data_IF_359663976583
#
_entry.id   IF_359663976583
#
_cell.length_a   1.000
_cell.length_b   1.000
_cell.length_c   1.000
_cell.angle_alpha   90.00
_cell.angle_beta   90.00
_cell.angle_gamma   90.00
#
_symmetry.space_group_name_H-M   'P 1'
#
loop_
_entity.id
_entity.type
_entity.pdbx_description
1 polymer ?
#
# COMPACT_ATOMS: atom_id res chain seq x y z
N UNK A 1 -6.26 33.41 -38.27
CA UNK A 1 -6.50 34.19 -37.12
C UNK A 1 -7.08 32.36 -36.36
N UNK A 2 -6.60 32.00 -35.60
CA UNK A 2 -7.06 30.87 -35.10
C UNK A 2 -7.97 31.00 -34.27
N UNK A 3 -9.27 30.67 -34.82
CA UNK A 3 -10.57 30.56 -34.39
C UNK A 3 -10.29 29.99 -32.52
N UNK A 4 -10.24 30.77 -31.57
CA UNK A 4 -10.18 30.25 -30.26
C UNK A 4 -11.49 29.06 -30.04
N UNK A 5 -11.59 28.41 -29.94
CA UNK A 5 -12.51 27.35 -29.70
C UNK A 5 -12.86 26.84 -28.23
N UNK A 6 -14.09 27.81 -28.20
CA UNK A 6 -13.85 27.75 -26.52
C UNK A 6 -14.72 26.38 -25.81
N UNK A 7 -14.64 25.29 -26.44
CA UNK A 7 -14.75 24.26 -25.62
C UNK A 7 -13.35 23.58 -24.88
N UNK A 8 -12.45 24.06 -25.44
CA UNK A 8 -10.75 23.74 -24.97
C UNK A 8 -11.21 24.38 -23.48
N UNK A 9 -11.70 25.60 -23.13
CA UNK A 9 -11.96 26.05 -21.91
C UNK A 9 -13.15 25.87 -21.00
N UNK A 10 -14.09 24.55 -21.46
CA UNK A 10 -14.37 24.21 -20.58
C UNK A 10 -14.50 22.77 -20.00
N UNK A 11 -14.77 22.54 -18.51
CA UNK A 11 -14.03 21.39 -17.78
C UNK A 11 -14.54 20.21 -18.11
N UNK A 12 -13.65 19.57 -19.18
CA UNK A 12 -13.90 17.80 -19.32
C UNK A 12 -14.01 17.12 -17.63
N UNK A 13 -14.91 17.05 -17.21
CA UNK A 13 -15.09 16.14 -15.92
C UNK A 13 -15.29 14.89 -16.31
N UNK A 14 -15.36 13.98 -18.00
CA UNK A 14 -14.82 12.69 -17.91
C UNK A 14 -13.31 12.72 -17.68
N UNK A 15 -12.43 13.84 -18.64
CA UNK A 15 -11.07 13.58 -17.96
C UNK A 15 -10.53 13.67 -16.54
N UNK A 16 -11.01 14.86 -15.57
CA UNK A 16 -10.93 14.73 -14.28
C UNK A 16 -11.42 13.14 -13.60
N UNK A 17 -12.16 12.61 -14.25
CA UNK A 17 -12.92 11.46 -13.35
C UNK A 17 -11.65 10.25 -13.97
N UNK A 18 -11.23 10.34 -15.23
CA UNK A 18 -10.48 9.49 -15.60
C UNK A 18 -9.06 9.46 -14.78
N UNK A 19 -8.45 11.13 -14.58
CA UNK A 19 -7.72 11.63 -13.81
C UNK A 19 -7.43 10.62 -12.82
N UNK A 20 -8.87 10.56 -11.43
CA UNK A 20 -8.90 10.24 -10.26
C UNK A 20 -9.17 8.34 -10.11
N UNK A 21 -9.45 7.83 -11.53
CA UNK A 21 -9.42 6.31 -11.58
C UNK A 21 -7.93 5.89 -11.75
N UNK A 22 -7.02 6.67 -12.37
CA UNK A 22 -6.07 6.01 -13.13
C UNK A 22 -4.57 6.30 -11.98
N UNK A 23 -4.79 7.15 -11.14
CA UNK A 23 -3.92 7.90 -10.23
C UNK A 23 -4.23 7.43 -8.55
N UNK A 24 -3.46 6.41 -8.28
CA UNK A 24 -3.25 5.94 -6.63
C UNK A 24 -2.42 7.20 -5.75
N UNK A 25 -3.77 7.77 -5.08
CA UNK A 25 -3.12 8.97 -4.16
C UNK A 25 -2.73 8.64 -3.11
N UNK A 26 -1.91 9.28 -2.55
CA UNK A 26 -2.05 8.95 -0.85
C UNK A 26 -2.70 9.87 0.42
N UNK A 27 -2.89 9.28 1.32
CA UNK A 27 -3.53 10.03 1.87
C UNK A 27 -2.98 11.37 2.34
N UNK A 28 -3.08 12.08 3.13
CA UNK A 28 -2.68 13.60 3.24
C UNK A 28 -1.29 13.31 4.52
N UNK A 29 -1.04 12.36 4.60
CA UNK A 29 0.23 11.56 5.61
C UNK A 29 1.21 11.69 4.84
N UNK A 30 0.87 11.66 3.44
CA UNK A 30 2.05 11.54 2.20
C UNK A 30 2.29 13.01 1.45
N UNK A 31 1.26 13.83 2.03
CA UNK A 31 1.18 14.98 1.30
C UNK A 31 2.56 15.45 0.63
N UNK A 32 3.76 15.76 1.25
CA UNK A 32 5.07 15.65 0.05
C UNK A 32 5.50 15.08 -1.02
N UNK A 33 5.15 13.50 -0.86
CA UNK A 33 5.08 12.51 -1.90
C UNK A 33 3.71 12.96 -3.23
N UNK A 34 3.07 13.25 -2.41
CA UNK A 34 1.84 13.72 -3.56
C UNK A 34 2.12 14.57 -4.89
N UNK A 35 2.62 15.93 -3.98
CA UNK A 35 2.73 17.09 -4.29
C UNK A 35 3.73 16.88 -5.40
N UNK A 36 5.15 16.11 -4.94
CA UNK A 36 5.96 15.87 -5.95
C UNK A 36 5.71 14.65 -7.26
N UNK A 37 4.66 14.19 -6.46
CA UNK A 37 4.65 12.63 -7.79
C UNK A 37 3.85 13.05 -8.54
N UNK A 38 2.58 13.88 -8.03
CA UNK A 38 1.21 13.62 -8.55
C UNK A 38 0.12 12.86 -8.46
N UNK A 39 0.90 11.79 -7.34
CA UNK A 39 0.07 9.92 -7.35
C UNK A 39 0.89 9.26 -7.98
N UNK A 40 0.86 8.20 -7.57
CA UNK A 40 1.84 7.49 -8.31
C UNK A 40 0.57 6.53 -9.65
N UNK A 41 0.98 6.47 -10.90
CA UNK A 41 0.40 6.40 -12.29
C UNK A 41 0.78 4.97 -12.91
N UNK A 42 -0.41 4.47 -13.37
CA UNK A 42 -0.41 3.25 -13.98
C UNK A 42 0.84 3.24 -15.04
N UNK A 43 1.40 1.74 -15.28
CA UNK A 43 2.64 1.71 -15.96
C UNK A 43 4.14 2.32 -15.59
N UNK A 44 4.19 3.11 -14.11
CA UNK A 44 5.64 3.83 -13.97
C UNK A 44 6.18 2.47 -13.13
N UNK A 45 7.48 2.35 -13.32
CA UNK A 45 8.42 1.88 -12.14
C UNK A 45 9.20 3.01 -11.10
N UNK A 46 8.97 3.09 -10.08
CA UNK A 46 9.16 3.51 -9.11
C UNK A 46 10.16 2.55 -8.24
N UNK A 47 11.55 3.20 -7.79
CA UNK A 47 12.66 2.56 -7.39
C UNK A 47 12.72 3.68 -5.82
N UNK A 48 12.67 2.58 -5.10
CA UNK A 48 13.03 3.34 -3.24
C UNK A 48 14.32 2.55 -2.85
N UNK A 49 15.21 3.84 -3.03
CA UNK A 49 16.81 3.70 -2.96
C UNK A 49 16.77 4.09 -1.28
N UNK A 50 18.18 3.41 -0.68
CA UNK A 50 18.42 4.03 0.50
C UNK A 50 19.62 3.26 1.15
N UNK A 51 20.61 3.24 2.37
CA UNK A 51 21.15 2.25 2.91
C UNK A 51 20.34 1.78 3.82
N UNK A 52 21.41 0.14 4.42
CA UNK A 52 20.39 -0.75 5.20
C UNK A 52 20.32 0.04 6.88
N UNK A 53 18.80 -0.21 7.31
CA UNK A 53 18.57 0.53 8.56
C UNK A 53 17.75 1.53 8.34
N UNK A 54 17.60 1.70 7.14
CA UNK A 54 17.36 3.08 6.92
C UNK A 54 15.35 3.05 6.49
N UNK A 55 15.06 2.02 7.11
CA UNK A 55 13.56 1.83 6.89
C UNK A 55 12.94 1.58 5.39
N UNK A 56 13.57 1.38 4.96
CA UNK A 56 13.44 1.22 3.12
C UNK A 56 11.84 -0.04 3.19
N UNK A 57 11.80 -0.97 4.12
CA UNK A 57 11.03 -1.74 3.90
C UNK A 57 9.76 -1.49 4.47
N UNK A 58 9.85 -0.79 5.98
CA UNK A 58 8.85 -0.01 7.19
C UNK A 58 7.89 0.87 6.00
N UNK A 59 8.98 1.95 4.95
CA UNK A 59 8.81 3.06 4.15
C UNK A 59 7.17 2.43 3.16
N UNK A 60 7.66 1.47 2.68
CA UNK A 60 6.89 0.32 1.45
C UNK A 60 5.73 -0.03 2.16
N UNK A 61 6.03 -0.56 3.23
CA UNK A 61 4.48 -1.24 3.74
C UNK A 61 3.81 -0.05 4.32
N UNK A 62 4.40 1.18 5.07
CA UNK A 62 3.38 2.49 5.18
C UNK A 62 2.70 3.07 3.41
N UNK A 63 3.40 2.76 2.53
CA UNK A 63 3.06 3.33 1.36
C UNK A 63 1.70 2.14 1.10
N UNK A 64 1.52 0.81 0.82
CA UNK A 64 1.05 -0.06 0.55
C UNK A 64 0.10 0.37 1.45
N UNK A 65 0.50 -0.02 2.98
CA UNK A 65 -1.46 0.10 3.59
C UNK A 65 -1.66 1.37 3.40
N UNK A 66 -1.43 2.95 2.87
CA UNK A 66 -2.07 3.67 3.12
C UNK A 66 -3.00 3.49 1.60
N UNK A 67 -2.41 3.12 0.48
CA UNK A 67 -2.69 2.89 -0.71
C UNK A 67 -4.02 2.05 -0.64
N UNK A 68 -3.84 0.83 0.56
CA UNK A 68 -5.28 0.28 0.69
C UNK A 68 -6.02 0.71 1.21
N UNK A 69 -5.71 1.52 1.77
CA UNK A 69 -6.74 2.08 3.07
C UNK A 69 -7.40 3.47 1.44
N UNK A 70 -6.88 4.07 0.94
CA UNK A 70 -7.55 5.16 0.15
C UNK A 70 -8.49 4.57 -0.85
N UNK A 71 -7.88 3.69 -1.40
CA UNK A 71 -8.73 2.62 -2.45
C UNK A 71 -9.91 2.11 -1.80
N UNK A 72 -9.83 1.83 -0.53
CA UNK A 72 -11.00 0.76 0.02
C UNK A 72 -12.06 1.26 0.17
N UNK A 73 -11.97 2.90 0.60
CA UNK A 73 -12.47 4.39 0.64
C UNK A 73 -13.37 4.80 -0.53
N UNK A 74 -12.56 4.86 -1.51
CA UNK A 74 -12.51 5.18 -3.01
C UNK A 74 -13.86 4.64 -3.72
N UNK A 75 -13.55 3.25 -3.18
CA UNK A 75 -13.73 2.43 -4.42
C UNK A 75 -13.99 0.63 -3.64
N UNK A 76 -15.56 0.42 -3.67
CA UNK A 76 -15.36 -1.30 -3.40
C UNK A 76 -14.63 -2.39 -3.87
N UNK A 77 -14.37 -2.37 -5.61
CA UNK A 77 -13.09 -2.60 -6.88
C UNK A 77 -12.34 -1.72 -6.73
N UNK A 78 -10.75 -2.29 -5.82
CA UNK A 78 -9.80 -1.63 -6.09
C UNK A 78 -8.98 -2.37 -6.55
N UNK A 79 -7.78 -2.37 -7.15
CA UNK A 79 -6.57 -3.45 -7.48
C UNK A 79 -5.47 -4.02 -6.63
N UNK A 80 -5.77 -5.66 -6.62
CA UNK A 80 -5.04 -6.79 -6.09
C UNK A 80 -3.29 -6.44 -5.95
N UNK A 81 -2.55 -6.14 -4.98
CA UNK A 81 -1.69 -5.64 -4.44
C UNK A 81 -0.65 -6.96 -4.02
N UNK A 82 0.38 -6.77 -4.77
CA UNK A 82 1.56 -8.17 -4.72
C UNK A 82 2.44 -7.73 -3.90
N UNK A 83 2.96 -8.47 -3.09
CA UNK A 83 4.34 -8.12 -2.61
C UNK A 83 5.01 -9.27 -2.68
N UNK A 84 6.19 -8.94 -3.26
CA UNK A 84 7.28 -10.15 -2.99
C UNK A 84 8.53 -9.82 -2.13
N UNK A 85 8.81 -10.47 -1.02
CA UNK A 85 9.97 -10.38 -0.10
C UNK A 85 10.77 -11.44 -0.43
N UNK A 86 12.11 -10.97 -0.86
CA UNK A 86 13.01 -12.21 -1.13
C UNK A 86 13.92 -11.48 0.26
N UNK A 87 13.98 -10.80 0.89
CA UNK A 87 15.01 -10.89 2.14
C UNK A 87 14.46 -11.16 3.61
N UNK A 88 13.24 -10.73 4.02
CA UNK A 88 12.44 -11.08 5.12
C UNK A 88 11.54 -12.27 4.84
N UNK A 89 10.86 -13.25 5.86
CA UNK A 89 10.23 -13.90 5.99
C UNK A 89 8.63 -13.11 6.58
N UNK A 90 7.91 -14.40 6.13
CA UNK A 90 6.21 -13.97 6.04
C UNK A 90 6.29 -13.38 7.93
N UNK A 91 6.98 -13.60 8.81
CA UNK A 91 7.19 -13.53 9.92
C UNK A 91 7.11 -11.87 10.57
N UNK A 92 8.25 -11.79 10.05
CA UNK A 92 8.84 -10.21 10.01
C UNK A 92 8.55 -9.48 9.81
N UNK A 93 7.55 -9.48 8.71
CA UNK A 93 7.04 -9.05 7.33
C UNK A 93 5.75 -8.63 8.16
N UNK A 94 4.78 -9.52 8.54
CA UNK A 94 3.90 -9.60 8.83
C UNK A 94 3.75 -8.87 10.34
N UNK A 95 4.65 -8.99 11.13
CA UNK A 95 4.53 -8.12 12.86
C UNK A 95 4.89 -6.60 12.54
N UNK A 96 5.61 -6.30 11.05
CA UNK A 96 5.90 -5.28 10.90
C UNK A 96 4.50 -4.40 10.88
N UNK A 97 3.91 -5.23 10.02
CA UNK A 97 2.12 -4.70 9.11
C UNK A 97 1.31 -4.91 10.37
N UNK A 98 1.67 -5.62 11.36
CA UNK A 98 0.30 -5.50 12.77
C UNK A 98 1.10 -4.13 13.85
N UNK A 99 2.49 -3.96 13.59
CA UNK A 99 2.71 -3.08 14.41
C UNK A 99 2.47 -1.62 13.74
N UNK A 100 2.48 -1.48 12.45
CA UNK A 100 1.95 -0.25 11.87
C UNK A 100 0.38 0.14 12.06
N UNK A 101 -0.72 -1.16 11.52
CA UNK A 101 -1.51 -1.32 11.84
C UNK A 101 -2.33 -0.77 13.45
N UNK A 102 -2.01 -1.36 14.49
CA UNK A 102 -2.03 -1.51 15.54
C UNK A 102 -1.93 -0.19 16.30
N UNK A 103 -0.50 0.43 16.06
CA UNK A 103 0.05 1.07 16.70
C UNK A 103 0.85 0.63 18.12
N UNK A 104 1.28 -0.44 17.67
CA UNK A 104 1.76 -1.10 18.67
C UNK A 104 2.92 -1.48 18.67
N UNK A 105 4.55 -0.91 19.49
CA UNK A 105 5.73 -1.20 19.77
C UNK A 105 5.47 -3.00 18.99
N UNK A 106 6.86 -2.79 18.02
CA UNK A 106 7.43 -4.03 17.50
C UNK A 106 7.82 -4.92 18.38
N UNK A 107 8.54 -4.43 19.41
CA UNK A 107 8.76 -5.58 20.40
C UNK A 107 7.82 -5.80 21.27
N UNK A 108 7.08 -5.22 21.66
CA UNK A 108 5.73 -5.41 21.91
C UNK A 108 4.76 -6.93 21.36
N UNK A 109 4.85 -6.88 20.22
CA UNK A 109 4.25 -7.59 19.20
C UNK A 109 5.07 -9.06 19.31
N UNK A 110 6.34 -8.90 19.02
CA UNK A 110 7.18 -9.99 18.93
C UNK A 110 7.40 -10.43 20.18
N UNK A 111 7.82 -9.87 21.67
CA UNK A 111 8.00 -10.47 22.84
C UNK A 111 6.35 -10.77 23.71
N UNK A 112 5.46 -10.02 23.36
CA UNK A 112 4.16 -9.81 24.38
C UNK A 112 4.72 -9.72 25.66
N UNK A 113 6.12 -8.83 26.01
CA UNK A 113 6.22 -7.96 27.22
C UNK A 113 5.52 -6.47 27.14
N UNK A 114 5.11 -6.68 28.16
CA UNK A 114 4.16 -5.50 28.50
C UNK A 114 4.63 -4.59 29.44
N UNK A 115 5.50 -5.32 30.15
CA UNK A 115 5.74 -4.10 31.22
C UNK A 115 6.82 -3.26 31.20
N UNK A 116 7.37 -2.71 29.98
CA UNK A 116 7.82 -1.75 29.59
C UNK A 116 7.59 -0.86 28.86
N UNK A 117 6.07 -1.23 28.18
CA UNK A 117 5.13 -0.45 27.13
C UNK A 117 4.63 0.23 28.12
N UNK A 118 3.48 1.22 27.44
CA UNK A 118 2.59 1.92 27.88
C UNK A 118 1.39 1.23 27.55
N UNK A 119 1.12 0.60 27.10
CA UNK A 119 0.19 -0.84 26.60
C UNK A 119 -0.36 -1.98 27.46
N UNK A 120 -1.28 -1.61 27.83
CA UNK A 120 -1.85 -2.73 28.64
C UNK A 120 -2.52 -3.86 27.71
N UNK A 121 -2.50 -4.85 28.48
CA UNK A 121 -2.88 -6.31 27.41
C UNK A 121 -4.26 -6.05 27.02
N UNK A 122 -5.42 -5.45 27.95
CA UNK A 122 -6.76 -5.25 26.97
C UNK A 122 -6.64 -4.23 25.55
N UNK A 123 -5.73 -2.98 25.79
CA UNK A 123 -5.61 -2.48 24.74
C UNK A 123 -5.05 -3.08 23.59
N UNK A 124 -3.76 -3.96 24.07
CA UNK A 124 -3.31 -4.88 22.74
C UNK A 124 -4.73 -5.46 21.62
N UNK A 125 -4.97 -5.94 23.25
CA UNK A 125 -5.86 -7.76 22.66
C UNK A 125 -6.79 -6.59 21.79
N UNK A 126 -7.82 -5.26 22.21
CA UNK A 126 -8.40 -4.85 21.45
C UNK A 126 -7.91 -4.29 20.08
N UNK A 127 -7.00 -3.63 19.80
CA UNK A 127 -5.84 -3.18 18.78
C UNK A 127 -5.76 -4.19 17.56
N UNK A 128 -5.64 -5.75 18.38
CA UNK A 128 -5.40 -6.98 17.51
C UNK A 128 -6.43 -7.89 17.04
N UNK A 129 -7.66 -7.04 17.74
CA UNK A 129 -8.90 -7.64 17.22
C UNK A 129 -9.96 -6.96 15.75
N UNK A 130 -9.23 -5.14 16.23
CA UNK A 130 -9.27 -4.41 15.21
C UNK A 130 -8.85 -4.82 13.80
N UNK A 131 -7.31 -5.00 14.32
CA UNK A 131 -6.37 -5.34 12.94
C UNK A 131 -6.90 -6.69 12.38
N UNK A 132 -7.52 -7.43 12.46
CA UNK A 132 -8.11 -9.14 12.25
C UNK A 132 -9.26 -8.64 11.76
N UNK A 133 -10.18 -7.71 11.95
CA UNK A 133 -11.31 -7.42 10.85
C UNK A 133 -10.94 -6.24 9.44
N UNK A 134 -9.53 -5.50 9.98
CA UNK A 134 -9.56 -4.73 8.88
C UNK A 134 -8.67 -5.15 7.84
N UNK A 135 -7.65 -6.41 7.84
CA UNK A 135 -6.88 -7.57 7.34
C UNK A 135 -7.32 -7.81 6.03
N UNK A 136 -8.42 -8.46 5.93
CA UNK A 136 -9.60 -8.54 4.20
C UNK A 136 -9.25 -7.51 3.71
N UNK A 137 -9.45 -6.57 4.30
CA UNK A 137 -9.79 -5.30 3.24
C UNK A 137 -8.40 -4.85 2.84
N UNK A 138 -7.80 -4.95 2.91
CA UNK A 138 -6.08 -4.66 2.13
C UNK A 138 -5.61 -5.14 0.95
N UNK A 139 -6.65 -6.33 0.18
CA UNK A 139 -6.26 -6.66 -0.70
C UNK A 139 -5.24 -7.14 -1.42
N UNK A 140 -4.18 -7.58 -0.65
CA UNK A 140 -2.38 -7.43 -0.33
C UNK A 140 -2.49 -9.10 -0.35
N UNK A 141 -1.64 -9.23 -1.28
CA UNK A 141 -1.11 -10.53 -0.95
C UNK A 141 0.22 -10.78 -1.24
N UNK A 142 1.35 -11.71 -0.29
CA UNK A 142 2.90 -11.86 -0.15
C UNK A 142 3.13 -13.13 -1.09
N UNK A 143 4.26 -13.18 -1.47
CA UNK A 143 5.48 -14.14 -2.04
C UNK A 143 6.47 -13.89 -1.02
N UNK A 144 6.88 -14.85 -0.74
CA UNK A 144 8.10 -15.03 -0.17
C UNK A 144 9.26 -16.19 -0.27
N UNK A 145 8.75 -16.31 -1.57
CA UNK A 145 9.78 -17.65 -2.31
C UNK A 145 10.68 -17.20 -3.47
N UNK A 146 12.10 -17.27 -2.85
CA UNK A 146 13.05 -16.74 -3.54
C UNK A 146 13.40 -16.68 -4.87
N UNK A 147 12.90 -18.11 -5.38
CA UNK A 147 13.29 -19.11 -6.45
C UNK A 147 12.38 -18.13 -7.38
N UNK A 148 11.60 -17.29 -7.16
CA UNK A 148 10.39 -16.78 -8.50
C UNK A 148 11.53 -15.42 -8.85
N UNK A 149 11.71 -15.63 -10.34
CA UNK A 149 12.11 -14.59 -11.08
C UNK A 149 11.30 -13.59 -11.31
N UNK A 150 12.17 -12.85 -12.49
CA UNK A 150 11.08 -11.41 -12.43
C UNK A 150 9.97 -12.20 -13.73
N UNK A 151 10.36 -13.08 -14.46
CA UNK A 151 9.27 -13.62 -15.76
C UNK A 151 8.36 -14.51 -15.08
N UNK A 152 8.21 -14.80 -13.42
CA UNK A 152 7.47 -15.55 -12.96
C UNK A 152 6.21 -14.15 -12.41
N UNK A 153 6.76 -13.53 -12.02
CA UNK A 153 6.46 -12.03 -11.59
C UNK A 153 5.37 -11.59 -12.79
N UNK A 154 5.51 -11.62 -14.03
CA UNK A 154 4.83 -10.84 -15.06
C UNK A 154 4.50 -11.38 -15.14
N UNK A 155 4.49 -13.00 -15.32
CA UNK A 155 3.37 -14.10 -15.81
C UNK A 155 2.24 -14.09 -14.87
N UNK A 156 2.60 -14.17 -13.68
CA UNK A 156 1.59 -14.07 -12.67
C UNK A 156 0.66 -12.96 -12.68
N UNK A 157 1.00 -11.72 -12.70
CA UNK A 157 0.29 -10.50 -12.86
C UNK A 157 -0.02 -10.33 -13.85
N UNK A 158 -0.19 -10.74 -14.95
CA UNK A 158 -0.44 -11.01 -16.46
C UNK A 158 -1.98 -12.47 -16.28
N UNK A 159 -1.57 -13.62 -15.65
CA UNK A 159 -2.77 -14.35 -15.58
C UNK A 159 -3.51 -13.75 -14.21
N UNK A 160 -3.30 -13.09 -13.02
CA UNK A 160 -4.01 -11.68 -12.39
C UNK A 160 -5.16 -11.09 -13.34
N UNK A 161 -4.43 -10.65 -13.67
CA UNK A 161 -5.50 -9.89 -14.77
C UNK A 161 -6.29 -10.28 -15.69
N UNK A 162 -5.53 -10.93 -16.57
CA UNK A 162 -7.16 -11.59 -17.56
C UNK A 162 -7.80 -12.89 -16.66
N UNK A 163 -7.43 -13.31 -15.67
CA UNK A 163 -8.33 -14.45 -15.08
C UNK A 163 -9.38 -13.77 -14.42
N UNK A 164 -9.38 -12.26 -13.89
CA UNK A 164 -10.60 -11.11 -13.25
C UNK A 164 -11.63 -10.69 -14.70
N UNK A 165 -11.56 -11.40 -15.59
CA UNK A 165 -13.14 -11.83 -16.15
C UNK A 165 -14.16 -12.13 -16.50
#
# INVERSE_FOLDING_TARGET
>A
MSSCHPEFFEIDQQAKQKIQEEYYRLSETFKGLNQATKGFKKGQIITIGGYTGLGKTTFVYNVLLDIAKTKHQENSHYSHMLVFSYEMTMEENLSRLLANITQTPLEVILTKNFEDSNITTHTYMKRMNDAQQFFPQLNLSFSYDQGKKIDYIIDLVYRLHLEKK
#
